data_IF_256018931297
#
_entry.id   IF_256018931297
#
_cell.length_a   1.000
_cell.length_b   1.000
_cell.length_c   1.000
_cell.angle_alpha   90.00
_cell.angle_beta   90.00
_cell.angle_gamma   90.00
#
_symmetry.space_group_name_H-M   'P 1'
#
loop_
_entity.id
_entity.type
_entity.pdbx_description
1 polymer ?
#
# COMPACT_ATOMS: atom_id res chain seq x y z
N UNK A 1 44.20 -12.44 25.40
CA UNK A 1 42.69 -12.63 26.40
C UNK A 1 42.45 -13.67 26.85
N UNK A 2 42.57 -13.74 28.83
CA UNK A 2 42.21 -14.69 29.27
C UNK A 2 41.05 -14.89 29.35
N UNK A 3 40.99 -16.58 29.42
CA UNK A 3 39.81 -17.39 29.36
C UNK A 3 38.73 -16.88 30.64
N UNK A 4 39.30 -16.66 31.76
CA UNK A 4 38.30 -15.81 32.53
C UNK A 4 37.28 -14.37 32.20
N UNK A 5 38.49 -13.64 31.28
CA UNK A 5 37.81 -12.55 31.09
C UNK A 5 36.41 -12.53 30.35
N UNK A 6 37.04 -13.37 29.40
CA UNK A 6 35.78 -14.54 28.45
C UNK A 6 34.29 -14.39 28.96
N UNK A 7 35.01 -15.08 30.07
CA UNK A 7 33.46 -15.83 30.96
C UNK A 7 33.13 -14.63 31.89
N UNK A 8 33.32 -13.90 32.39
CA UNK A 8 32.94 -12.59 32.57
C UNK A 8 32.14 -11.49 31.84
N UNK A 9 32.91 -11.55 30.33
CA UNK A 9 32.06 -10.78 29.80
C UNK A 9 30.93 -11.61 29.22
N UNK A 10 31.08 -12.55 28.80
CA UNK A 10 30.10 -13.82 28.26
C UNK A 10 28.58 -13.41 29.40
N UNK A 11 29.01 -13.52 31.02
CA UNK A 11 27.72 -13.86 31.79
C UNK A 11 27.46 -12.73 31.62
N UNK A 12 27.70 -11.17 32.11
CA UNK A 12 27.45 -9.80 32.13
C UNK A 12 26.51 -9.48 30.97
N UNK A 13 26.68 -10.52 29.70
CA UNK A 13 26.21 -10.32 28.79
C UNK A 13 24.89 -10.86 28.30
N UNK A 14 25.23 -12.05 29.35
CA UNK A 14 23.81 -12.81 29.66
C UNK A 14 22.62 -12.31 30.63
N UNK A 15 23.08 -11.91 31.75
CA UNK A 15 22.53 -11.14 32.67
C UNK A 15 21.86 -10.19 32.41
N UNK A 16 22.12 -8.90 31.61
CA UNK A 16 21.74 -7.99 30.78
C UNK A 16 20.54 -8.37 30.01
N UNK A 17 20.78 -9.49 29.33
CA UNK A 17 19.51 -10.28 28.30
C UNK A 17 18.65 -10.64 28.93
N UNK A 18 18.90 -11.18 30.58
CA UNK A 18 17.85 -11.78 31.28
C UNK A 18 16.74 -10.85 31.66
N UNK A 19 17.66 -9.54 31.99
CA UNK A 19 17.12 -8.72 33.05
C UNK A 19 16.26 -7.57 32.33
N UNK A 20 16.08 -7.69 30.88
CA UNK A 20 15.11 -6.91 29.76
C UNK A 20 14.24 -7.92 29.84
N UNK A 21 14.41 -9.16 29.29
CA UNK A 21 13.64 -10.14 29.08
C UNK A 21 12.26 -10.30 30.04
N UNK A 22 12.73 -9.66 31.46
CA UNK A 22 11.77 -9.86 32.70
C UNK A 22 10.97 -8.97 32.46
N UNK A 23 11.82 -7.86 31.99
CA UNK A 23 10.86 -6.17 31.72
C UNK A 23 9.11 -6.50 30.57
N UNK A 24 9.88 -7.28 30.03
CA UNK A 24 8.51 -7.93 28.10
C UNK A 24 7.41 -8.60 28.87
N UNK A 25 7.42 -8.94 30.10
CA UNK A 25 6.37 -10.63 30.09
C UNK A 25 5.29 -9.65 30.77
N UNK A 26 5.09 -8.44 31.71
CA UNK A 26 4.56 -8.14 32.92
C UNK A 26 3.07 -7.56 31.97
N UNK A 27 3.06 -7.44 30.97
CA UNK A 27 2.06 -6.63 30.30
C UNK A 27 1.18 -7.34 28.89
N UNK A 28 1.33 -8.50 28.71
CA UNK A 28 0.71 -9.71 27.82
C UNK A 28 -1.20 -9.82 28.90
N UNK A 29 -2.08 -8.64 28.89
CA UNK A 29 -3.74 -9.45 28.66
C UNK A 29 -3.59 -10.07 27.56
N UNK A 30 -5.05 -10.61 27.29
CA UNK A 30 -4.71 -11.28 26.51
C UNK A 30 -5.83 -10.26 25.36
N UNK A 31 -4.92 -9.54 24.15
CA UNK A 31 -5.38 -9.05 23.96
C UNK A 31 -6.85 -9.87 22.38
N UNK A 32 -7.61 -8.96 22.02
CA UNK A 32 -8.56 -9.81 21.40
C UNK A 32 -7.74 -9.43 20.31
N UNK A 33 -7.06 -9.87 18.96
CA UNK A 33 -6.04 -10.25 18.17
C UNK A 33 -7.23 -9.87 17.00
N UNK A 34 -7.66 -8.73 16.53
CA UNK A 34 -8.26 -8.36 15.58
C UNK A 34 -7.55 -9.06 13.76
N UNK A 35 -8.29 -10.02 13.60
CA UNK A 35 -7.53 -10.73 12.53
C UNK A 35 -7.39 -10.11 11.06
N UNK A 36 -5.79 -9.56 11.19
CA UNK A 36 -5.99 -8.79 10.06
C UNK A 36 -6.22 -9.44 8.34
N UNK A 37 -6.90 -8.43 7.85
CA UNK A 37 -7.75 -9.05 6.14
C UNK A 37 -6.78 -9.33 5.04
N UNK A 38 -6.89 -10.05 4.27
CA UNK A 38 -6.00 -10.04 3.10
C UNK A 38 -6.02 -8.20 2.38
N UNK A 39 -7.00 -7.84 2.28
CA UNK A 39 -7.20 -6.10 1.43
C UNK A 39 -7.26 -4.88 2.49
N UNK A 40 -7.00 -5.44 3.66
CA UNK A 40 -7.15 -4.76 5.02
C UNK A 40 -5.94 -3.73 4.98
N UNK A 41 -5.03 -3.96 3.67
CA UNK A 41 -3.49 -2.91 3.73
C UNK A 41 -2.51 -2.57 4.84
N UNK A 42 -1.69 -2.02 4.82
CA UNK A 42 -0.39 -2.26 5.67
C UNK A 42 -0.96 -1.59 7.25
N UNK A 43 -1.57 -0.78 6.94
CA UNK A 43 -2.30 -0.08 8.64
C UNK A 43 -2.47 -0.57 9.45
N UNK A 44 -2.97 -2.41 8.98
CA UNK A 44 -3.56 -3.01 10.17
C UNK A 44 -2.49 -4.26 10.83
N UNK A 45 -0.76 -3.87 10.35
CA UNK A 45 0.22 -4.13 10.69
C UNK A 45 1.48 -3.51 11.47
N UNK A 46 1.92 -4.16 12.36
CA UNK A 46 3.60 -3.64 13.15
C UNK A 46 4.23 -3.90 11.82
N UNK A 47 5.19 -2.32 11.60
CA UNK A 47 5.90 -2.44 10.46
C UNK A 47 7.08 -2.01 10.74
N UNK A 48 7.07 -1.36 12.06
CA UNK A 48 9.04 -0.71 12.58
C UNK A 48 9.56 -1.73 13.68
N UNK A 49 10.48 -1.96 13.71
CA UNK A 49 11.35 -2.78 14.97
C UNK A 49 12.59 -1.65 15.41
N UNK A 50 12.91 -2.06 16.43
CA UNK A 50 14.10 -1.74 17.20
C UNK A 50 15.00 -2.97 16.83
N UNK A 51 15.93 -3.03 17.39
CA UNK A 51 17.07 -4.15 18.21
C UNK A 51 18.45 -3.58 18.45
N UNK A 52 19.05 -4.75 19.36
CA UNK A 52 20.08 -4.28 19.51
C UNK A 52 20.87 -5.95 19.33
N UNK A 53 22.22 -5.68 19.19
CA UNK A 53 23.20 -6.96 18.56
C UNK A 53 24.46 -6.76 19.43
N UNK A 54 24.75 -8.02 19.25
CA UNK A 54 25.96 -8.27 20.10
C UNK A 54 26.90 -9.48 19.02
N UNK A 55 27.86 -9.41 19.22
CA UNK A 55 28.85 -10.56 18.38
C UNK A 55 30.22 -10.60 18.51
N UNK A 56 30.73 -11.23 17.48
CA UNK A 56 32.15 -11.37 17.31
C UNK A 56 32.26 -10.52 15.73
N UNK A 57 33.47 -9.73 15.81
CA UNK A 57 33.99 -9.03 14.40
C UNK A 57 35.74 -9.74 14.31
N UNK A 58 35.86 -10.48 13.01
CA UNK A 58 36.92 -11.52 12.50
C UNK A 58 37.14 -9.92 11.53
N UNK A 59 38.33 -9.91 11.25
CA UNK A 59 39.48 -10.27 9.75
C UNK A 59 39.38 -11.20 8.89
N UNK A 60 38.32 -11.70 8.50
CA UNK A 60 37.93 -12.93 8.00
C UNK A 60 36.88 -13.28 7.63
N UNK A 61 36.61 -13.55 6.33
CA UNK A 61 35.63 -14.01 6.12
C UNK A 61 35.40 -15.25 5.31
N UNK A 62 34.08 -16.01 5.64
CA UNK A 62 33.35 -17.00 5.42
C UNK A 62 33.74 -17.56 3.72
N UNK A 63 33.48 -16.92 2.71
CA UNK A 63 33.77 -16.86 1.39
C UNK A 63 34.74 -15.64 1.00
N UNK A 64 35.51 -15.99 0.45
CA UNK A 64 36.95 -14.55 -0.25
C UNK A 64 38.32 -14.84 0.64
N UNK A 65 38.11 -15.43 1.64
CA UNK A 65 38.97 -15.76 2.14
C UNK A 65 39.66 -14.28 3.93
N UNK A 66 41.15 -14.43 3.99
CA UNK A 66 41.44 -13.67 5.30
C UNK A 66 41.95 -12.52 4.08
N UNK A 67 41.99 -11.21 5.33
CA UNK A 67 43.32 -10.06 4.90
C UNK A 67 44.62 -10.74 5.07
N UNK A 68 45.51 -10.18 4.91
CA UNK A 68 47.19 -10.00 4.74
C UNK A 68 48.05 -11.05 6.33
N UNK A 69 46.95 -11.35 7.47
CA UNK A 69 47.55 -11.70 8.60
C UNK A 69 46.87 -13.19 8.53
N UNK A 70 47.91 -14.03 8.89
CA UNK A 70 48.27 -15.54 8.83
C UNK A 70 47.09 -15.50 10.46
N UNK A 71 46.87 -15.28 11.21
CA UNK A 71 46.18 -15.31 12.15
C UNK A 71 45.66 -14.59 12.86
N UNK A 72 44.41 -14.72 12.94
CA UNK A 72 43.10 -13.60 13.64
C UNK A 72 42.32 -13.98 15.09
N UNK A 73 41.94 -12.69 15.78
CA UNK A 73 41.49 -12.48 16.55
C UNK A 73 39.69 -12.34 16.55
N UNK A 74 39.32 -13.10 17.37
CA UNK A 74 37.87 -12.84 17.66
C UNK A 74 37.73 -11.59 18.50
N UNK A 75 37.11 -10.42 17.97
CA UNK A 75 36.72 -9.28 19.12
C UNK A 75 35.35 -9.07 19.36
N UNK A 76 34.83 -8.19 20.15
CA UNK A 76 33.75 -8.26 20.71
C UNK A 76 33.03 -6.71 19.50
N UNK A 77 32.39 -7.23 18.86
CA UNK A 77 31.43 -6.45 18.24
C UNK A 77 30.31 -5.76 18.66
N UNK A 78 29.42 -5.15 18.81
CA UNK A 78 28.15 -4.63 19.01
C UNK A 78 27.07 -3.63 18.51
N UNK A 79 26.26 -3.13 18.52
CA UNK A 79 25.36 -2.24 17.65
C UNK A 79 23.63 -2.29 17.65
N UNK A 80 23.04 -1.46 17.15
CA UNK A 80 22.13 -1.42 17.11
C UNK A 80 21.05 -1.13 15.55
N UNK A 81 20.18 -1.57 15.55
CA UNK A 81 19.77 -1.41 13.91
C UNK A 81 17.87 -1.15 13.68
N UNK A 82 17.65 -0.12 13.29
CA UNK A 82 16.04 0.26 12.84
C UNK A 82 15.26 -0.86 11.81
N UNK A 83 14.43 -1.35 11.59
CA UNK A 83 13.97 -1.90 10.76
C UNK A 83 12.37 -1.25 10.21
N UNK A 84 12.19 -1.22 8.48
CA UNK A 84 10.93 -1.17 8.43
C UNK A 84 10.40 -2.21 7.56
N UNK A 85 9.89 -2.95 7.88
CA UNK A 85 9.16 -3.99 7.00
C UNK A 85 7.96 -3.38 5.68
N UNK A 86 8.07 -3.68 4.83
CA UNK A 86 7.92 -3.29 3.59
C UNK A 86 6.86 -4.07 3.28
N UNK A 87 6.66 -5.41 3.12
CA UNK A 87 5.66 -6.32 2.69
C UNK A 87 5.81 -7.40 3.47
N UNK A 88 5.64 -8.84 3.53
CA UNK A 88 5.41 -9.89 4.12
C UNK A 88 6.95 -10.59 3.87
N UNK A 89 7.77 -10.37 2.99
CA UNK A 89 9.10 -10.93 2.26
C UNK A 89 10.55 -9.57 2.57
N UNK A 90 9.97 -8.88 3.01
CA UNK A 90 10.96 -7.41 2.39
C UNK A 90 10.45 -6.51 3.53
N UNK A 91 11.84 -5.74 3.67
CA UNK A 91 11.94 -4.87 5.06
C UNK A 91 13.60 -4.11 4.25
N UNK A 92 13.37 -2.60 5.27
CA UNK A 92 14.49 -2.18 4.90
C UNK A 92 15.37 -1.92 6.55
N UNK A 93 16.45 -2.47 6.21
CA UNK A 93 17.12 -1.95 8.07
C UNK A 93 17.99 -0.60 7.62
N UNK A 94 18.18 -0.04 8.88
CA UNK A 94 18.97 0.84 8.73
C UNK A 94 19.98 0.44 10.16
N UNK A 95 21.53 0.47 10.01
CA UNK A 95 21.88 -1.02 11.12
C UNK A 95 23.26 0.29 11.55
N UNK A 96 23.91 0.28 12.84
CA UNK A 96 25.21 0.52 13.27
C UNK A 96 25.63 0.03 13.83
N UNK A 97 27.08 -0.59 13.72
CA UNK A 97 28.08 -1.57 14.05
C UNK A 97 29.25 -0.61 14.88
N UNK A 98 29.82 -1.52 16.10
CA UNK A 98 31.05 -0.89 16.43
C UNK A 98 31.76 -1.63 17.46
N UNK A 99 33.25 -1.75 16.99
CA UNK A 99 33.83 -2.97 18.08
C UNK A 99 35.20 -2.61 17.50
N UNK A 100 36.13 -3.73 17.33
CA UNK A 100 37.53 -3.62 16.56
C UNK A 100 37.64 -5.29 16.32
N UNK A 101 39.19 -4.76 15.36
CA UNK A 101 39.48 -5.92 14.62
C UNK A 101 41.32 -6.53 14.60
N UNK A 102 41.76 -7.37 14.69
CA UNK A 102 42.71 -7.26 15.29
C UNK A 102 43.43 -8.91 14.77
N UNK A 103 44.69 -8.96 14.39
CA UNK A 103 45.45 -10.00 13.99
C UNK A 103 46.96 -10.14 14.01
N UNK A 104 47.19 -11.22 13.93
CA UNK A 104 49.18 -11.58 13.91
C UNK A 104 49.19 -12.08 12.80
N UNK A 105 50.77 -11.63 12.64
CA UNK A 105 51.54 -12.65 11.50
C UNK A 105 52.98 -13.68 12.65
N UNK A 106 52.71 -14.64 13.39
CA UNK A 106 53.28 -15.42 13.77
C UNK A 106 54.67 -15.38 12.99
N UNK A 107 55.67 -15.65 13.94
CA UNK A 107 56.63 -16.28 12.97
C UNK A 107 57.95 -14.65 11.95
N UNK A 108 57.10 -14.19 12.06
CA UNK A 108 57.87 -13.09 11.45
C UNK A 108 59.10 -12.13 11.26
N UNK A 109 59.78 -12.04 10.79
CA UNK A 109 61.37 -11.29 11.41
C UNK A 109 61.48 -9.90 10.88
N UNK A 110 60.54 -9.63 10.10
CA UNK A 110 60.27 -7.74 9.13
C UNK A 110 59.22 -7.71 8.97
N UNK A 111 58.73 -6.31 9.06
CA UNK A 111 57.52 -6.10 8.29
C UNK A 111 56.03 -5.61 9.70
N UNK A 112 54.76 -5.83 9.13
CA UNK A 112 53.78 -5.74 10.43
C UNK A 112 53.80 -7.36 11.11
N UNK A 113 54.04 -7.04 12.40
CA UNK A 113 53.52 -8.39 13.48
C UNK A 113 52.21 -8.44 14.40
N UNK A 114 51.32 -7.42 14.20
CA UNK A 114 50.05 -7.67 14.58
C UNK A 114 49.54 -5.74 14.23
N UNK A 115 48.17 -6.17 14.39
CA UNK A 115 47.25 -4.63 13.94
C UNK A 115 46.28 -4.74 14.98
N UNK A 116 45.86 -3.87 15.35
CA UNK A 116 44.55 -3.62 15.74
C UNK A 116 43.87 -2.18 15.71
N UNK A 117 42.82 -2.44 14.62
CA UNK A 117 41.64 -1.70 14.16
C UNK A 117 40.78 -1.16 14.99
N UNK A 118 40.61 0.06 15.45
CA UNK A 118 39.32 0.68 15.98
C UNK A 118 38.31 0.70 14.77
N UNK A 119 36.63 0.03 14.60
CA UNK A 119 35.76 0.69 14.17
C UNK A 119 34.86 0.96 14.86
N UNK A 120 35.14 2.50 14.59
CA UNK A 120 34.60 3.66 15.47
C UNK A 120 32.66 3.37 15.42
N UNK A 121 32.54 3.81 14.13
CA UNK A 121 31.27 3.45 13.67
C UNK A 121 31.06 2.46 12.39
N UNK A 122 30.56 1.78 12.31
CA UNK A 122 29.83 1.50 10.38
C UNK A 122 28.45 1.56 10.45
N UNK A 123 28.08 2.43 9.77
CA UNK A 123 26.80 2.85 9.69
C UNK A 123 26.62 2.29 7.94
N UNK A 124 25.22 1.29 8.04
CA UNK A 124 24.98 0.49 6.65
C UNK A 124 23.20 0.36 6.72
N UNK A 125 22.69 0.59 5.04
CA UNK A 125 21.72 0.51 4.86
C UNK A 125 21.19 -0.72 4.04
N UNK A 126 20.63 -1.57 4.61
CA UNK A 126 20.48 -2.81 3.69
C UNK A 126 18.90 -3.41 3.39
N UNK A 127 18.55 -3.55 2.78
CA UNK A 127 17.31 -4.39 2.45
C UNK A 127 17.58 -6.31 3.07
N UNK A 128 16.46 -6.36 3.70
CA UNK A 128 16.21 -7.96 4.17
C UNK A 128 14.93 -8.78 3.92
N UNK A 129 15.49 -9.12 3.21
CA UNK A 129 14.67 -10.77 2.14
C UNK A 129 14.25 -11.48 2.99
N UNK A 130 13.22 -12.02 3.42
CA UNK A 130 12.69 -13.65 4.41
C UNK A 130 12.73 -14.76 3.37
N UNK A 131 13.85 -15.26 3.39
CA UNK A 131 13.70 -16.33 1.69
C UNK A 131 12.97 -17.66 2.70
N UNK A 132 12.42 -17.65 3.89
CA UNK A 132 11.40 -19.29 3.93
C UNK A 132 11.12 -19.30 5.26
N UNK A 133 10.44 -19.73 6.09
CA UNK A 133 10.13 -19.94 7.27
C UNK A 133 9.37 -21.19 7.94
N UNK A 134 9.59 -21.93 9.14
CA UNK A 134 9.11 -23.08 9.00
C UNK A 134 7.81 -22.82 9.59
N UNK A 135 6.87 -23.70 9.10
CA UNK A 135 5.50 -23.69 9.75
C UNK A 135 4.83 -23.05 8.68
N UNK A 136 4.91 -23.33 7.66
CA UNK A 136 4.35 -22.73 6.02
C UNK A 136 2.69 -22.54 6.44
N UNK A 137 2.59 -23.76 7.15
CA UNK A 137 0.69 -24.05 7.14
C UNK A 137 -0.13 -23.33 8.44
N UNK A 138 0.87 -22.68 9.05
CA UNK A 138 0.47 -21.66 10.82
C UNK A 138 -0.53 -20.31 10.14
N UNK A 139 -1.37 -19.76 10.79
CA UNK A 139 -1.16 -18.35 10.35
C UNK A 139 -0.20 -17.42 10.94
N UNK A 140 1.14 -18.20 11.79
CA UNK A 140 1.90 -17.07 12.16
C UNK A 140 2.95 -18.09 12.21
N UNK A 141 4.36 -17.66 11.41
CA UNK A 141 5.57 -18.11 11.61
C UNK A 141 6.11 -17.73 12.65
N UNK A 142 6.82 -19.05 13.17
CA UNK A 142 8.38 -18.68 14.67
C UNK A 142 9.26 -18.58 14.26
N UNK A 143 10.03 -19.18 13.09
CA UNK A 143 11.21 -19.42 12.56
C UNK A 143 11.17 -18.83 11.40
N UNK A 144 11.86 -17.84 10.97
CA UNK A 144 12.34 -17.07 9.53
C UNK A 144 13.86 -17.25 9.23
N UNK A 145 14.06 -17.67 8.02
CA UNK A 145 15.47 -17.52 7.09
C UNK A 145 15.14 -15.97 6.76
N UNK A 146 16.13 -15.26 6.69
CA UNK A 146 16.73 -13.68 6.45
C UNK A 146 18.20 -13.93 5.53
N UNK A 147 18.20 -13.45 4.55
CA UNK A 147 19.32 -12.63 3.83
C UNK A 147 19.19 -10.98 4.01
N UNK A 148 20.36 -10.57 3.92
CA UNK A 148 20.54 -8.89 3.57
C UNK A 148 21.94 -8.61 2.48
N UNK A 149 21.47 -7.15 2.00
CA UNK A 149 22.34 -6.91 1.52
C UNK A 149 22.63 -5.07 1.10
N UNK A 150 23.42 -4.55 0.50
CA UNK A 150 23.54 -2.89 1.11
C UNK A 150 24.65 -2.18 0.69
N UNK A 151 24.92 -0.85 1.28
CA UNK A 151 25.86 -0.20 1.38
C UNK A 151 25.69 0.75 2.84
N UNK A 152 27.53 0.86 2.89
CA UNK A 152 27.23 1.48 4.21
C UNK A 152 28.80 2.08 4.52
N UNK A 153 28.80 3.03 5.20
CA UNK A 153 29.90 3.96 5.51
C UNK A 153 30.24 3.94 6.88
N UNK A 154 31.80 3.53 6.99
CA UNK A 154 32.54 3.25 8.24
C UNK A 154 33.84 4.00 8.38
N UNK A 155 33.75 4.61 9.92
CA UNK A 155 35.32 5.07 10.25
C UNK A 155 36.03 4.33 10.93
N UNK A 156 37.10 4.14 10.70
CA UNK A 156 38.06 3.31 11.23
C UNK A 156 39.53 3.49 11.75
N UNK A 157 40.62 3.14 12.29
CA UNK A 157 41.93 3.24 12.66
C UNK A 157 42.45 2.41 13.02
N UNK A 158 43.69 1.80 12.13
CA UNK A 158 44.35 1.02 12.55
C UNK A 158 45.77 1.42 13.59
N UNK A 159 45.98 0.37 14.20
CA UNK A 159 46.95 0.82 14.82
C UNK A 159 48.05 -1.00 14.40
N UNK A 160 49.46 -0.51 14.12
CA UNK A 160 50.03 -1.60 13.65
C UNK A 160 51.28 -1.47 14.59
N UNK A 161 51.94 -2.85 15.10
CA UNK A 161 53.08 -3.29 15.76
C UNK A 161 53.94 -3.94 14.92
N UNK A 162 55.31 -3.03 14.57
CA UNK A 162 56.17 -3.71 13.43
C UNK A 162 56.91 -5.04 14.19
N UNK A 163 57.62 -5.37 13.88
CA UNK A 163 58.51 -6.53 13.96
C UNK A 163 59.53 -6.19 14.88
N UNK A 164 59.86 -4.93 14.75
CA UNK A 164 61.21 -4.21 15.56
C UNK A 164 60.48 -3.85 16.86
N UNK A 165 59.47 -3.65 16.81
CA UNK A 165 58.72 -3.27 18.01
C UNK A 165 57.78 -1.84 18.12
N UNK A 166 58.04 -1.50 17.12
CA UNK A 166 57.52 0.26 16.47
C UNK A 166 55.90 -0.02 16.29
N UNK A 167 55.37 0.76 16.82
CA UNK A 167 53.93 1.13 17.05
C UNK A 167 53.58 2.60 16.24
N UNK A 168 52.98 2.24 14.89
CA UNK A 168 52.73 3.15 14.38
C UNK A 168 51.01 3.15 14.28
N UNK A 169 50.45 4.62 14.93
CA UNK A 169 49.09 4.14 15.08
C UNK A 169 48.44 5.52 14.28
N UNK A 170 47.43 5.28 13.42
CA UNK A 170 47.11 6.19 12.04
C UNK A 170 46.00 6.72 12.60
N UNK A 171 45.36 6.82 14.19
CA UNK A 171 44.85 8.11 15.28
C UNK A 171 45.62 8.68 15.76
N UNK A 172 45.98 10.18 15.32
CA UNK A 172 47.23 10.58 15.79
C UNK A 172 48.79 10.87 15.25
N UNK A 173 48.94 9.78 14.31
CA UNK A 173 50.12 10.48 13.73
C UNK A 173 50.04 10.84 12.48
N UNK A 174 50.61 11.79 12.34
CA UNK A 174 51.15 12.89 11.40
C UNK A 174 52.02 12.02 10.05
N UNK A 175 52.61 11.07 10.14
CA UNK A 175 52.72 9.75 9.17
C UNK A 175 52.31 8.78 9.07
N UNK A 176 51.05 8.55 8.98
CA UNK A 176 50.64 7.27 8.47
C UNK A 176 50.76 7.44 7.20
N UNK A 177 52.09 6.20 6.51
CA UNK A 177 52.63 5.75 5.49
C UNK A 177 52.39 6.53 4.05
N UNK A 178 51.33 6.99 3.51
CA UNK A 178 50.60 7.17 2.60
C UNK A 178 49.82 8.16 2.12
N UNK A 179 49.39 8.99 3.28
CA UNK A 179 48.30 10.21 2.42
C UNK A 179 48.88 11.18 3.69
N UNK A 180 49.84 12.37 3.16
CA UNK A 180 49.98 13.83 3.50
C UNK A 180 49.09 14.88 4.07
N UNK A 181 47.54 14.45 3.24
CA UNK A 181 46.57 15.08 3.58
C UNK A 181 45.78 14.71 5.19
N UNK A 182 45.70 13.71 5.40
CA UNK A 182 45.14 13.76 7.00
C UNK A 182 45.53 14.07 8.17
N UNK A 183 44.45 15.32 8.93
CA UNK A 183 44.92 15.68 10.24
C UNK A 183 45.58 14.60 11.33
N UNK A 184 46.09 15.01 12.34
CA UNK A 184 46.80 13.93 12.92
C UNK A 184 45.60 13.36 14.16
N UNK A 185 44.11 13.67 14.13
CA UNK A 185 42.99 12.42 14.99
C UNK A 185 42.23 12.59 13.81
N UNK A 186 41.96 12.01 12.76
CA UNK A 186 40.99 12.01 11.84
C UNK A 186 41.16 10.21 11.82
N UNK A 187 39.34 9.60 12.06
CA UNK A 187 39.98 8.63 11.72
C UNK A 187 39.60 8.05 10.06
N UNK A 188 40.26 7.15 9.32
CA UNK A 188 40.38 6.71 7.93
C UNK A 188 38.56 6.34 8.02
N UNK A 189 38.11 7.12 6.18
CA UNK A 189 36.83 6.34 6.01
C UNK A 189 36.57 5.53 4.78
N UNK A 190 35.77 4.90 4.96
CA UNK A 190 35.32 4.18 3.54
C UNK A 190 34.03 3.60 3.51
N UNK A 191 33.83 2.78 2.49
CA UNK A 191 32.63 2.93 1.70
C UNK A 191 32.89 1.17 1.76
N UNK A 192 31.28 0.42 2.64
CA UNK A 192 32.09 -1.25 2.67
C UNK A 192 29.67 -1.64 2.17
N UNK A 193 30.43 -2.55 1.40
CA UNK A 193 28.95 -3.60 1.15
C UNK A 193 28.71 -4.79 2.34
N UNK A 194 27.68 -4.68 2.95
CA UNK A 194 26.94 -5.72 3.49
C UNK A 194 26.46 -6.62 2.92
N UNK A 195 27.00 -7.89 3.39
CA UNK A 195 26.43 -9.18 2.56
C UNK A 195 26.03 -10.17 3.75
N UNK A 196 24.89 -10.52 3.87
CA UNK A 196 24.39 -11.35 5.34
C UNK A 196 23.50 -12.58 5.01
N UNK A 197 23.52 -13.28 6.38
CA UNK A 197 22.77 -14.18 6.45
C UNK A 197 22.26 -14.80 7.62
N UNK A 198 20.97 -14.97 8.11
CA UNK A 198 20.70 -15.55 9.10
C UNK A 198 19.23 -15.99 9.84
N UNK A 199 18.79 -16.65 10.74
CA UNK A 199 17.83 -17.00 11.40
C UNK A 199 16.90 -16.11 12.79
N UNK A 200 15.29 -16.08 12.22
CA UNK A 200 14.98 -14.84 12.92
C UNK A 200 14.20 -15.94 13.65
N UNK A 201 13.66 -15.60 15.49
CA UNK A 201 12.55 -16.75 16.22
C UNK A 201 12.15 -15.64 16.91
N UNK A 202 11.08 -15.85 17.16
CA UNK A 202 9.55 -15.14 17.35
C UNK A 202 9.47 -15.49 18.78
N UNK A 203 10.01 -14.54 19.51
CA UNK A 203 10.77 -15.04 21.20
C UNK A 203 8.68 -14.67 21.98
N UNK A 204 8.55 -13.14 21.13
CA UNK A 204 6.99 -12.70 21.91
C UNK A 204 6.59 -12.03 20.60
N UNK A 205 4.77 -12.20 20.86
CA UNK A 205 4.61 -10.88 19.68
C UNK A 205 5.26 -9.57 19.82
N UNK A 206 6.41 -9.18 20.66
CA UNK A 206 6.87 -7.88 20.27
C UNK A 206 8.19 -8.22 20.16
N UNK A 207 8.84 -9.31 20.83
CA UNK A 207 10.46 -9.94 20.89
C UNK A 207 10.52 -10.43 20.17
N UNK A 208 11.68 -10.45 18.83
CA UNK A 208 12.65 -11.51 18.36
C UNK A 208 13.98 -12.19 18.86
N UNK A 209 14.31 -13.26 18.66
CA UNK A 209 15.68 -12.97 18.75
C UNK A 209 16.44 -13.50 17.39
N UNK A 210 17.79 -12.78 16.55
CA UNK A 210 17.94 -12.93 15.88
C UNK A 210 19.76 -13.57 15.82
N UNK A 211 19.89 -14.40 15.14
CA UNK A 211 21.12 -15.11 14.22
C UNK A 211 22.02 -14.52 13.33
N UNK A 212 22.60 -13.98 12.98
CA UNK A 212 23.29 -13.60 11.76
C UNK A 212 24.91 -13.77 11.90
N UNK A 213 25.24 -13.74 10.45
CA UNK A 213 26.38 -13.55 9.98
C UNK A 213 26.50 -13.06 8.68
N UNK A 214 27.22 -11.56 8.91
CA UNK A 214 27.55 -10.72 8.04
C UNK A 214 29.19 -10.59 7.16
N UNK A 215 29.29 -10.65 6.06
CA UNK A 215 30.99 -10.46 5.62
C UNK A 215 30.72 -8.88 4.89
N UNK A 216 31.56 -8.05 5.27
CA UNK A 216 31.82 -6.92 5.18
C UNK A 216 32.91 -6.71 3.72
N UNK A 217 32.82 -6.23 2.61
CA UNK A 217 33.54 -5.86 1.40
C UNK A 217 34.06 -4.29 1.57
N UNK A 218 34.98 -3.96 1.82
CA UNK A 218 35.62 -2.52 1.92
C UNK A 218 36.40 -2.70 0.96
N UNK A 219 35.81 -0.96 0.56
CA UNK A 219 36.48 -0.30 -0.14
C UNK A 219 37.85 0.62 0.05
N UNK A 220 38.73 -0.37 0.66
CA UNK A 220 39.92 0.06 0.99
C UNK A 220 40.58 -1.08 1.30
N UNK A 221 41.98 -1.19 0.94
CA UNK A 221 43.02 -1.97 1.54
C UNK A 221 44.21 -1.50 2.71
N UNK A 222 43.60 -0.83 3.69
CA UNK A 222 43.87 -0.40 4.72
C UNK A 222 43.32 -0.93 6.34
N UNK A 223 42.72 -1.34 5.73
CA UNK A 223 41.64 -1.63 7.53
C UNK A 223 42.58 -2.65 8.31
N UNK A 224 43.39 -3.13 8.30
CA UNK A 224 44.35 -3.87 9.03
C UNK A 224 45.90 -2.60 8.98
N UNK A 225 45.93 -1.88 8.41
CA UNK A 225 47.17 -0.99 8.56
C UNK A 225 47.93 -1.19 7.51
N UNK A 226 48.17 -2.76 6.70
CA UNK A 226 48.66 -2.64 5.57
C UNK A 226 48.31 -2.43 4.14
N UNK A 227 49.29 -2.05 3.15
CA UNK A 227 48.71 -2.03 1.73
C UNK A 227 49.60 -3.35 1.11
N UNK A 228 49.03 -3.83 0.66
CA UNK A 228 49.56 -5.34 -0.37
C UNK A 228 49.43 -4.60 -1.42
N UNK A 229 50.69 -5.16 -2.28
CA UNK A 229 50.87 -4.75 -3.31
C UNK A 229 50.06 -5.71 -4.56
N UNK A 230 48.42 -5.65 -4.23
CA UNK A 230 47.50 -6.73 -4.72
C UNK A 230 46.67 -5.77 -5.65
N UNK A 231 45.58 -6.35 -6.23
CA UNK A 231 43.85 -6.04 -6.31
C UNK A 231 42.83 -6.36 -5.32
N UNK A 232 43.11 -7.18 -4.03
CA UNK A 232 42.39 -7.67 -3.27
C UNK A 232 42.49 -6.36 -2.30
N UNK A 233 40.97 -5.85 -2.06
CA UNK A 233 40.65 -5.42 -0.54
C UNK A 233 40.29 -6.02 0.33
N UNK A 234 40.55 -5.10 1.53
CA UNK A 234 40.02 -6.09 2.86
C UNK A 234 38.07 -6.07 2.99
N UNK A 235 38.26 -7.11 3.92
CA UNK A 235 37.32 -7.47 4.49
C UNK A 235 37.67 -8.19 5.34
N UNK A 236 36.03 -7.97 6.52
CA UNK A 236 35.93 -8.39 7.85
C UNK A 236 34.41 -8.90 7.82
N UNK A 237 34.05 -10.16 9.00
CA UNK A 237 32.65 -10.62 9.17
C UNK A 237 32.32 -9.57 10.98
N UNK A 238 31.02 -10.42 10.65
CA UNK A 238 30.44 -10.12 11.74
C UNK A 238 29.31 -11.30 12.11
N UNK A 239 29.98 -12.10 13.32
CA UNK A 239 28.51 -13.19 13.27
C UNK A 239 28.22 -12.35 14.51
N UNK A 240 26.62 -12.45 14.89
CA UNK A 240 26.01 -11.92 15.83
C UNK A 240 24.62 -12.73 16.70
N UNK A 241 24.31 -12.25 17.48
CA UNK A 241 22.68 -12.37 18.04
C UNK A 241 22.32 -11.26 18.56
N UNK A 242 21.28 -10.96 18.42
CA UNK A 242 20.45 -9.91 18.29
C UNK A 242 19.18 -10.09 19.23
N UNK A 243 18.74 -8.85 19.82
CA UNK A 243 17.08 -8.85 20.29
C UNK A 243 16.76 -7.68 19.63
N UNK A 244 15.29 -7.95 18.78
CA UNK A 244 14.55 -6.84 18.05
C UNK A 244 12.71 -6.42 18.70
N UNK A 245 12.85 -5.65 19.03
CA UNK A 245 11.40 -5.07 19.70
C UNK A 245 10.60 -4.20 18.56
N UNK A 246 9.38 -5.38 17.89
CA UNK A 246 8.39 -4.78 17.08
C UNK A 246 7.76 -3.69 18.01
N UNK A 247 7.50 -2.80 16.93
CA UNK A 247 6.90 -0.90 17.36
C UNK A 247 5.94 -1.37 16.85
N UNK A 248 4.30 0.12 18.12
CA UNK A 248 3.20 -0.16 17.63
C UNK A 248 2.04 -0.52 18.90
N UNK A 249 1.00 -0.58 18.18
CA UNK A 249 -0.28 -1.57 18.92
C UNK A 249 0.17 -2.91 19.04
N UNK A 250 -0.38 -3.36 20.27
CA UNK A 250 -0.55 -5.37 20.18
C UNK A 250 -1.40 -5.53 19.79
N UNK A 251 -2.50 -5.14 19.85
CA UNK A 251 -3.45 -5.46 19.22
C UNK A 251 -3.36 -5.61 16.91
N UNK A 252 -2.53 -5.36 16.65
CA UNK A 252 -1.85 -5.08 15.53
C UNK A 252 -0.84 -6.70 15.51
N UNK A 253 -1.38 -7.66 13.87
CA UNK A 253 -0.16 -8.57 14.08
C UNK A 253 0.94 -8.22 13.79
N UNK A 254 2.20 -8.75 13.37
CA UNK A 254 3.31 -8.23 13.07
C UNK A 254 3.31 -8.89 11.73
N UNK A 255 3.80 -7.75 10.51
CA UNK A 255 3.61 -8.08 9.15
C UNK A 255 4.59 -9.04 8.99
N UNK A 256 5.41 -9.09 9.33
CA UNK A 256 6.88 -10.35 9.05
C UNK A 256 6.73 -11.82 9.40
N UNK A 257 6.05 -11.65 10.44
CA UNK A 257 5.47 -12.95 10.91
C UNK A 257 3.58 -13.80 10.27
N UNK A 258 3.23 -12.66 10.31
CA UNK A 258 2.27 -13.11 9.44
C UNK A 258 1.91 -13.60 8.11
N UNK A 259 1.52 -15.09 7.63
CA UNK A 259 1.72 -15.83 6.77
C UNK A 259 0.04 -15.56 5.97
N UNK A 260 0.65 -15.46 4.60
CA UNK A 260 -0.44 -14.30 3.63
C UNK A 260 -1.17 -15.37 2.87
N UNK A 261 -0.45 -16.45 2.91
CA UNK A 261 -1.92 -17.74 2.42
C UNK A 261 -2.48 -18.19 3.51
N UNK A 262 -2.05 -18.26 4.45
CA UNK A 262 -3.04 -18.69 6.07
C UNK A 262 -4.00 -17.87 6.03
N UNK A 263 -4.30 -16.38 6.04
CA UNK A 263 -4.94 -15.33 6.06
C UNK A 263 -6.11 -15.66 4.76
N UNK A 264 -5.78 -15.48 3.34
CA UNK A 264 -6.24 -15.46 3.04
C UNK A 264 -7.83 -16.87 2.31
N UNK A 265 -6.90 -17.93 3.23
CA UNK A 265 -7.42 -19.33 2.95
C UNK A 265 -8.16 -19.45 4.40
N UNK A 266 -8.33 -18.48 5.27
CA UNK A 266 -8.87 -18.44 6.48
C UNK A 266 -10.71 -17.63 6.28
N UNK A 267 -9.77 -16.54 5.72
CA UNK A 267 -11.21 -15.49 5.11
C UNK A 267 -11.71 -16.16 3.73
N UNK A 268 -11.14 -17.04 2.78
CA UNK A 268 -11.94 -17.64 2.20
C UNK A 268 -13.19 -18.58 2.77
N UNK A 269 -12.59 -19.39 4.10
CA UNK A 269 -13.18 -20.21 5.04
C UNK A 269 -13.89 -19.45 5.78
N UNK A 270 -14.12 -18.33 6.29
CA UNK A 270 -14.99 -17.00 7.16
C UNK A 270 -16.66 -17.85 6.98
N UNK A 271 -17.21 -18.52 7.98
CA UNK A 271 -19.03 -18.43 7.75
C UNK A 271 -19.96 -17.69 7.66
N UNK A 272 -18.96 -16.13 8.09
CA UNK A 272 -19.88 -15.07 7.83
C UNK A 272 -19.59 -14.30 6.40
N UNK A 273 -18.43 -14.40 5.80
CA UNK A 273 -18.78 -14.51 4.44
C UNK A 273 -19.73 -15.29 3.42
N UNK A 274 -19.40 -16.49 3.55
CA UNK A 274 -20.57 -16.99 3.29
C UNK A 274 -21.92 -16.98 3.08
N UNK A 275 -21.96 -16.54 4.77
CA UNK A 275 -23.72 -16.18 4.84
C UNK A 275 -23.95 -14.88 4.22
N UNK A 276 -23.36 -13.89 3.90
CA UNK A 276 -23.46 -12.31 3.22
C UNK A 276 -23.46 -13.34 1.79
N UNK A 277 -22.66 -14.11 1.08
CA UNK A 277 -22.97 -14.02 -0.48
C UNK A 277 -23.94 -15.21 -0.15
N UNK A 278 -24.62 -15.61 0.23
CA UNK A 278 -25.64 -16.55 0.53
C UNK A 278 -26.65 -15.40 0.60
N UNK A 279 -26.56 -14.61 1.12
CA UNK A 279 -28.11 -13.48 1.57
C UNK A 279 -28.00 -12.68 -0.09
N UNK A 280 -26.60 -12.39 -0.31
CA UNK A 280 -27.00 -11.81 -1.53
C UNK A 280 -27.72 -12.57 -2.72
N UNK A 281 -26.64 -13.82 -2.97
CA UNK A 281 -27.52 -14.91 -4.04
C UNK A 281 -29.30 -14.85 -3.61
N UNK A 282 -29.81 -15.25 -2.38
CA UNK A 282 -31.33 -15.13 -2.26
C UNK A 282 -31.47 -13.44 -2.62
N UNK A 283 -31.43 -12.81 -2.50
CA UNK A 283 -31.25 -10.85 -2.45
C UNK A 283 -31.94 -10.96 -4.65
N UNK A 284 -30.40 -11.61 -4.93
CA UNK A 284 -30.03 -11.23 -6.52
C UNK A 284 -31.64 -11.99 -7.15
N UNK A 285 -31.92 -13.40 -6.26
CA UNK A 285 -32.78 -14.37 -6.95
C UNK A 285 -34.07 -13.39 -6.89
N UNK A 286 -34.46 -13.37 -5.88
CA UNK A 286 -36.13 -12.63 -5.53
C UNK A 286 -35.76 -10.90 -6.44
N UNK A 287 -35.21 -10.03 -6.70
CA UNK A 287 -34.84 -9.15 -7.84
C UNK A 287 -35.26 -9.90 -8.82
N UNK A 288 -34.79 -10.68 -9.32
CA UNK A 288 -35.38 -11.55 -10.85
C UNK A 288 -36.19 -12.24 -10.86
N UNK A 289 -36.82 -12.76 -9.59
CA UNK A 289 -38.35 -12.65 -10.02
C UNK A 289 -38.96 -12.01 -9.91
N UNK A 290 -38.98 -11.38 -8.99
CA UNK A 290 -39.41 -9.57 -9.31
C UNK A 290 -39.65 -9.26 -10.54
N UNK A 291 -38.51 -9.32 -11.32
CA UNK A 291 -38.32 -8.38 -12.69
C UNK A 291 -39.46 -9.47 -13.60
N UNK A 292 -39.25 -10.24 -13.32
CA UNK A 292 -39.80 -11.83 -14.69
C UNK A 292 -41.40 -11.75 -14.16
N UNK A 293 -41.82 -11.60 -13.02
CA UNK A 293 -43.21 -10.99 -12.78
C UNK A 293 -43.30 -9.89 -13.40
N UNK A 294 -42.79 -8.79 -13.63
CA UNK A 294 -42.82 -7.68 -14.21
C UNK A 294 -43.09 -7.72 -15.56
N UNK A 295 -42.47 -8.86 -16.12
CA UNK A 295 -42.58 -9.18 -17.62
C UNK A 295 -44.31 -9.80 -17.72
N UNK A 296 -44.49 -10.27 -17.28
CA UNK A 296 -46.03 -11.10 -17.54
C UNK A 296 -46.92 -10.13 -17.67
N UNK A 297 -47.25 -10.45 -18.92
CA UNK A 297 -48.42 -9.86 -19.82
C UNK A 297 -50.16 -10.88 -19.98
N UNK A 298 -50.71 -11.34 -19.45
CA UNK A 298 -51.54 -12.46 -19.35
C UNK A 298 -52.49 -12.27 -20.63
N UNK A 299 -52.94 -11.15 -21.17
CA UNK A 299 -53.66 -11.06 -21.88
C UNK A 299 -53.18 -10.34 -22.66
N UNK A 300 -51.60 -9.61 -23.19
CA UNK A 300 -50.97 -9.13 -24.61
C UNK A 300 -51.26 -8.11 -24.60
N UNK A 301 -52.05 -7.17 -23.95
CA UNK A 301 -52.29 -5.53 -23.91
C UNK A 301 -51.26 -4.58 -23.86
N UNK A 302 -50.30 -4.94 -23.80
CA UNK A 302 -48.76 -4.15 -23.31
C UNK A 302 -48.71 -3.61 -21.85
N UNK A 303 -49.33 -3.59 -21.22
CA UNK A 303 -49.10 -3.39 -19.70
C UNK A 303 -49.23 -4.65 -18.90
N UNK A 304 -48.20 -4.93 -17.97
CA UNK A 304 -47.66 -6.15 -17.23
C UNK A 304 -49.01 -6.14 -16.29
N UNK A 305 -49.50 -7.60 -16.36
CA UNK A 305 -50.34 -8.28 -15.08
C UNK A 305 -49.95 -7.21 -13.65
N UNK A 306 -48.73 -6.92 -13.22
CA UNK A 306 -49.10 -6.20 -11.57
C UNK A 306 -49.46 -4.69 -11.58
N UNK A 307 -49.59 -3.96 -13.51
CA UNK A 307 -50.17 -2.43 -13.41
C UNK A 307 -51.50 -2.83 -14.21
N UNK A 308 -52.13 -3.72 -14.47
CA UNK A 308 -52.56 -3.75 -15.31
C UNK A 308 -54.10 -3.90 -14.07
N UNK A 309 -55.29 -3.05 -14.78
CA UNK A 309 -56.27 -2.70 -13.45
C UNK A 309 -57.13 -3.57 -14.61
N UNK A 310 -57.53 -3.96 -15.97
CA UNK A 310 -58.32 -3.86 -16.82
C UNK A 310 -58.34 -5.81 -17.31
N UNK A 311 -57.64 -6.49 -16.62
CA UNK A 311 -57.37 -7.93 -16.47
C UNK A 311 -58.25 -8.67 -17.90
N UNK A 312 -57.46 -8.81 -18.90
CA UNK A 312 -58.60 -9.53 -20.07
C UNK A 312 -59.04 -8.52 -21.29
N UNK A 313 -58.06 -7.73 -21.42
CA UNK A 313 -57.93 -6.42 -22.53
C UNK A 313 -57.51 -7.38 -24.01
N UNK A 314 -58.57 -7.45 -24.31
CA UNK A 314 -58.06 -8.36 -26.25
C UNK A 314 -56.74 -7.55 -26.18
N UNK A 315 -55.99 -8.33 -26.96
CA UNK A 315 -54.60 -8.05 -27.59
C UNK A 315 -54.75 -7.35 -28.82
N UNK A 316 -53.89 -5.93 -29.29
CA UNK A 316 -54.50 -4.96 -30.08
C UNK A 316 -55.51 -3.91 -29.61
N UNK A 317 -55.80 -3.67 -28.32
CA UNK A 317 -56.86 -2.75 -27.96
C UNK A 317 -55.98 -1.78 -27.47
N UNK A 318 -56.30 -0.28 -27.78
CA UNK A 318 -55.26 0.73 -27.82
C UNK A 318 -56.05 0.77 -25.83
N UNK A 319 -55.01 0.78 -24.77
CA UNK A 319 -54.88 0.83 -23.60
C UNK A 319 -54.23 1.97 -23.04
N UNK A 320 -54.88 2.45 -22.03
CA UNK A 320 -54.39 3.38 -21.17
C UNK A 320 -53.10 2.76 -20.21
N UNK A 321 -52.44 3.51 -19.34
CA UNK A 321 -51.05 3.21 -18.68
C UNK A 321 -51.32 2.14 -17.54
N UNK A 322 -52.70 1.82 -17.72
CA UNK A 322 -53.73 0.94 -16.18
C UNK A 322 -53.93 -0.49 -17.26
N UNK A 323 -53.31 -0.54 -18.52
CA UNK A 323 -54.25 -1.46 -19.21
C UNK A 323 -55.60 -1.69 -19.31
N UNK A 324 -56.61 -0.65 -19.35
CA UNK A 324 -57.90 -0.76 -19.62
C UNK A 324 -58.28 -0.12 -20.80
N UNK A 325 -59.20 -0.31 -21.52
CA UNK A 325 -59.44 0.47 -23.01
C UNK A 325 -59.71 1.89 -23.25
N UNK A 326 -58.71 2.38 -24.19
CA UNK A 326 -59.24 3.76 -24.23
C UNK A 326 -60.67 3.82 -24.89
N UNK A 327 -61.50 5.03 -24.13
CA UNK A 327 -62.79 5.23 -24.72
C UNK A 327 -62.86 5.97 -26.11
N UNK A 328 -63.64 4.83 -26.96
CA UNK A 328 -63.83 5.22 -28.37
C UNK A 328 -63.69 7.08 -28.64
N UNK A 329 -62.56 7.77 -28.81
CA UNK A 329 -63.46 9.26 -28.93
C UNK A 329 -63.81 9.18 -30.28
N UNK A 330 -65.49 9.63 -30.33
CA UNK A 330 -66.17 10.50 -31.48
C UNK A 330 -65.15 11.33 -31.43
N UNK A 331 -65.25 11.68 -32.83
CA UNK A 331 -64.23 12.05 -33.51
C UNK A 331 -64.93 13.98 -33.21
N UNK A 332 -64.61 14.64 -32.41
CA UNK A 332 -64.51 15.93 -32.71
C UNK A 332 -63.69 16.86 -33.05
N UNK A 333 -63.38 17.84 -34.11
CA UNK A 333 -62.49 18.34 -34.44
C UNK A 333 -62.31 19.47 -33.43
N UNK A 334 -61.64 19.53 -32.59
CA UNK A 334 -60.79 21.07 -31.57
C UNK A 334 -59.49 21.29 -32.93
N UNK A 335 -59.73 22.30 -33.16
CA UNK A 335 -58.58 23.29 -33.11
C UNK A 335 -57.12 23.21 -32.73
N UNK A 336 -56.32 22.78 -33.36
CA UNK A 336 -54.81 23.01 -33.52
C UNK A 336 -54.16 24.57 -33.08
N UNK A 337 -54.27 24.10 -31.85
CA UNK A 337 -53.23 25.48 -30.62
C UNK A 337 -51.78 24.84 -30.51
N UNK A 338 -51.30 26.05 -31.63
CA UNK A 338 -49.96 25.73 -31.41
C UNK A 338 -49.01 25.19 -30.03
N UNK A 339 -48.45 23.61 -29.70
CA UNK A 339 -47.88 23.62 -28.56
C UNK A 339 -46.42 24.72 -28.47
N UNK A 340 -46.54 25.95 -27.92
CA UNK A 340 -45.51 26.70 -28.43
C UNK A 340 -44.86 26.73 -26.32
N UNK A 341 -44.06 25.62 -26.02
CA UNK A 341 -43.18 25.46 -24.58
C UNK A 341 -43.56 24.33 -24.09
N UNK A 342 -42.61 23.65 -24.48
CA UNK A 342 -42.63 22.07 -23.63
C UNK A 342 -42.59 22.36 -21.91
N UNK A 343 -42.70 21.99 -21.14
CA UNK A 343 -42.65 21.96 -19.69
C UNK A 343 -41.12 21.57 -19.33
N UNK A 344 -40.78 22.06 -18.48
CA UNK A 344 -39.25 21.96 -17.79
C UNK A 344 -39.09 21.04 -17.31
N UNK A 345 -37.98 19.88 -17.18
CA UNK A 345 -37.09 18.51 -16.58
C UNK A 345 -36.44 18.99 -15.33
N UNK A 346 -36.75 18.76 -14.44
CA UNK A 346 -36.03 19.02 -13.18
C UNK A 346 -34.95 17.95 -13.13
N UNK A 347 -33.97 17.93 -12.38
CA UNK A 347 -32.91 17.53 -11.82
C UNK A 347 -32.70 17.59 -10.65
N UNK A 348 -32.18 16.15 -9.90
CA UNK A 348 -31.37 16.35 -8.67
C UNK A 348 -30.50 17.16 -8.68
N UNK A 349 -29.80 17.37 -7.70
CA UNK A 349 -28.42 17.72 -7.31
C UNK A 349 -27.32 17.02 -7.75
N UNK A 350 -26.33 17.09 -7.88
CA UNK A 350 -24.81 16.74 -9.09
C UNK A 350 -25.23 15.15 -9.83
N UNK A 351 -26.54 15.27 -10.18
CA UNK A 351 -27.24 14.21 -11.13
C UNK A 351 -27.58 14.45 -12.70
N UNK A 352 -27.44 14.21 -13.33
CA UNK A 352 -27.79 14.06 -14.67
C UNK A 352 -28.68 13.17 -15.35
N UNK A 353 -29.36 11.78 -14.16
CA UNK A 353 -30.76 11.18 -14.42
C UNK A 353 -32.08 11.80 -14.46
N UNK A 354 -32.72 11.27 -15.81
CA UNK A 354 -33.97 11.71 -15.30
C UNK A 354 -34.78 11.13 -14.54
N UNK A 355 -35.74 12.15 -13.78
CA UNK A 355 -36.57 11.44 -13.05
C UNK A 355 -37.74 10.96 -13.79
N UNK A 356 -38.38 9.74 -12.74
CA UNK A 356 -39.87 9.23 -13.24
C UNK A 356 -40.67 10.53 -13.51
N UNK A 357 -41.05 11.50 -12.50
CA UNK A 357 -42.01 11.95 -12.77
C UNK A 357 -42.02 13.40 -14.58
N UNK A 358 -40.18 12.97 -15.13
CA UNK A 358 -40.27 13.75 -16.74
C UNK A 358 -40.49 12.91 -17.66
N UNK A 359 -41.19 11.26 -17.53
CA UNK A 359 -41.63 10.78 -18.29
C UNK A 359 -42.38 11.12 -19.30
N UNK A 360 -43.80 11.22 -18.88
CA UNK A 360 -44.66 11.77 -18.99
C UNK A 360 -44.80 13.03 -20.45
N UNK A 361 -44.07 13.91 -19.41
CA UNK A 361 -43.78 15.41 -20.43
C UNK A 361 -43.17 14.66 -21.56
N UNK A 362 -42.17 13.68 -21.52
CA UNK A 362 -40.58 13.36 -22.16
C UNK A 362 -41.59 12.30 -23.73
N UNK A 363 -42.37 11.53 -23.08
CA UNK A 363 -42.87 10.62 -24.29
C UNK A 363 -43.90 11.77 -25.11
N UNK A 364 -44.50 12.45 -24.80
CA UNK A 364 -45.47 13.77 -25.38
C UNK A 364 -44.40 14.44 -25.82
N UNK A 365 -43.27 14.86 -25.53
CA UNK A 365 -42.67 15.84 -26.79
C UNK A 365 -42.15 14.54 -27.75
N UNK A 366 -41.39 13.17 -27.27
CA UNK A 366 -40.73 12.69 -28.78
C UNK A 366 -42.12 12.14 -29.64
N UNK A 367 -43.57 11.96 -29.05
CA UNK A 367 -44.87 11.76 -29.86
C UNK A 367 -44.90 12.95 -31.15
N UNK A 368 -44.70 14.09 -30.45
CA UNK A 368 -45.03 15.00 -31.11
C UNK A 368 -43.50 15.61 -32.49
N UNK A 369 -42.69 14.76 -31.97
CA UNK A 369 -41.72 14.92 -32.65
C UNK A 369 -41.54 13.93 -33.93
N UNK A 370 -42.33 12.80 -33.49
CA UNK A 370 -42.40 11.67 -34.29
C UNK A 370 -43.72 11.89 -35.25
N UNK A 371 -44.56 12.37 -35.18
CA UNK A 371 -45.91 12.52 -35.94
C UNK A 371 -45.64 14.04 -36.84
N UNK A 372 -45.13 14.96 -36.61
CA UNK A 372 -45.11 16.61 -36.72
C UNK A 372 -43.70 16.62 -37.12
N UNK A 373 -42.21 15.86 -37.16
CA UNK A 373 -40.97 16.19 -37.28
C UNK A 373 -40.86 17.69 -36.67
N UNK A 374 -39.89 18.31 -37.21
CA UNK A 374 -38.91 19.62 -36.83
C UNK A 374 -37.68 19.19 -35.82
N UNK A 375 -37.31 20.09 -35.76
CA UNK A 375 -35.78 20.02 -34.71
C UNK A 375 -35.87 21.04 -33.57
N UNK A 376 -35.57 20.48 -32.50
CA UNK A 376 -35.52 20.54 -31.11
C UNK A 376 -34.08 21.19 -30.64
N UNK A 377 -33.99 22.12 -30.10
CA UNK A 377 -32.65 21.58 -29.51
C UNK A 377 -33.14 22.37 -27.71
N UNK A 378 -32.14 21.31 -26.98
CA UNK A 378 -32.05 20.52 -25.63
C UNK A 378 -31.34 21.51 -24.94
N UNK A 379 -31.78 22.43 -24.32
CA UNK A 379 -30.48 23.29 -23.57
C UNK A 379 -30.89 22.50 -22.01
N UNK A 380 -29.23 22.43 -21.24
CA UNK A 380 -29.57 22.17 -19.99
C UNK A 380 -28.60 23.08 -19.07
N UNK A 381 -29.40 23.27 -18.09
CA UNK A 381 -28.92 24.39 -16.85
C UNK A 381 -28.72 23.60 -15.41
N UNK A 382 -27.57 24.17 -14.82
CA UNK A 382 -26.93 24.14 -13.59
C UNK A 382 -27.31 25.16 -12.48
N UNK A 383 -27.39 24.48 -11.46
CA UNK A 383 -27.14 25.81 -9.76
C UNK A 383 -26.06 25.90 -10.16
N UNK A 384 -25.50 27.07 -9.36
CA UNK A 384 -24.50 28.03 -9.29
C UNK A 384 -23.21 26.98 -8.54
N UNK A 385 -23.93 25.74 -7.59
CA UNK A 385 -22.91 25.18 -6.96
C UNK A 385 -21.65 24.71 -7.82
N UNK A 386 -20.66 24.57 -7.51
CA UNK A 386 -19.44 24.04 -8.18
C UNK A 386 -18.62 24.66 -9.07
N UNK A 387 -18.06 24.40 -9.48
CA UNK A 387 -17.01 25.34 -10.51
C UNK A 387 -17.47 25.51 -12.20
N UNK A 388 -17.79 26.43 -12.47
CA UNK A 388 -18.34 26.93 -13.70
C UNK A 388 -17.85 26.01 -15.21
N UNK A 389 -16.74 25.64 -15.10
CA UNK A 389 -16.35 24.36 -15.78
C UNK A 389 -17.37 23.21 -15.97
N UNK A 390 -17.11 22.89 -14.42
CA UNK A 390 -18.09 21.55 -13.45
C UNK A 390 -19.53 21.49 -14.40
N UNK A 391 -20.36 22.49 -13.85
CA UNK A 391 -21.73 22.70 -14.48
C UNK A 391 -21.75 23.43 -15.52
N UNK A 392 -20.68 23.49 -16.51
CA UNK A 392 -21.06 23.50 -18.13
C UNK A 392 -20.73 21.99 -18.69
N UNK A 393 -19.91 21.03 -18.48
CA UNK A 393 -20.04 19.72 -17.91
C UNK A 393 -21.70 19.17 -17.64
N UNK A 394 -21.88 19.17 -16.34
CA UNK A 394 -23.25 18.33 -15.73
C UNK A 394 -24.40 19.31 -16.85
N UNK A 395 -24.09 20.37 -17.15
CA UNK A 395 -25.19 20.80 -18.00
C UNK A 395 -25.49 20.43 -19.47
N UNK A 396 -24.74 20.06 -20.02
CA UNK A 396 -24.62 19.29 -21.42
C UNK A 396 -24.78 17.60 -21.13
N UNK A 397 -24.68 17.07 -19.90
CA UNK A 397 -24.67 15.85 -19.85
C UNK A 397 -26.64 15.85 -19.11
N UNK A 398 -26.87 16.87 -19.02
CA UNK A 398 -28.53 16.76 -18.71
C UNK A 398 -28.55 16.93 -20.25
N UNK A 399 -28.90 17.40 -20.92
CA UNK A 399 -28.98 17.97 -22.29
C UNK A 399 -28.95 16.67 -22.58
N UNK A 400 -27.65 15.60 -23.35
CA UNK A 400 -27.76 14.72 -23.36
C UNK A 400 -28.55 13.42 -23.26
N UNK A 401 -28.67 13.32 -22.30
CA UNK A 401 -29.66 12.49 -21.06
C UNK A 401 -30.95 12.41 -21.72
N UNK A 402 -31.55 13.89 -21.78
CA UNK A 402 -32.86 13.90 -22.52
C UNK A 402 -32.87 13.55 -23.85
N UNK A 403 -31.65 14.02 -24.52
CA UNK A 403 -31.80 13.68 -26.51
C UNK A 403 -31.53 11.62 -26.23
N UNK A 404 -31.20 11.23 -25.18
CA UNK A 404 -30.76 9.58 -25.11
C UNK A 404 -32.19 9.34 -25.03
N UNK A 405 -33.31 9.60 -24.19
CA UNK A 405 -34.48 9.12 -24.20
C UNK A 405 -35.35 9.06 -25.20
N UNK A 406 -35.49 10.71 -26.01
CA UNK A 406 -36.05 11.07 -27.31
C UNK A 406 -35.76 10.05 -28.58
N UNK A 407 -34.57 9.92 -28.59
CA UNK A 407 -33.69 9.25 -29.66
C UNK A 407 -33.96 7.55 -29.25
N UNK A 408 -33.77 6.81 -28.12
CA UNK A 408 -34.55 5.70 -27.83
C UNK A 408 -35.93 5.22 -27.91
N UNK A 409 -36.66 6.97 -27.73
CA UNK A 409 -38.38 6.60 -28.01
C UNK A 409 -38.55 6.67 -29.62
N UNK A 410 -37.60 6.82 -30.07
CA UNK A 410 -37.48 6.77 -31.63
C UNK A 410 -37.90 8.15 -32.22
N UNK A 411 -37.08 9.11 -31.88
CA UNK A 411 -37.05 10.31 -32.36
C UNK A 411 -35.89 10.00 -33.25
N UNK A 412 -35.77 10.91 -34.77
CA UNK A 412 -34.29 10.73 -35.41
C UNK A 412 -33.32 11.79 -34.62
N UNK A 413 -32.01 11.36 -34.13
CA UNK A 413 -31.11 11.99 -33.30
C UNK A 413 -30.87 13.07 -34.44
N UNK A 414 -30.58 13.62 -35.67
CA UNK A 414 -30.78 14.54 -36.66
C UNK A 414 -31.49 15.69 -35.95
N UNK A 415 -33.03 15.43 -35.65
CA UNK A 415 -34.45 16.46 -34.72
C UNK A 415 -33.47 16.89 -33.43
N UNK A 416 -32.61 16.27 -32.64
CA UNK A 416 -32.02 16.56 -31.27
C UNK A 416 -31.28 17.07 -31.03
N UNK A 417 -30.74 18.38 -30.85
CA UNK A 417 -29.57 19.16 -30.79
C UNK A 417 -29.41 19.14 -29.23
N UNK A 418 -28.45 19.37 -28.71
CA UNK A 418 -28.42 19.44 -27.50
C UNK A 418 -26.88 20.49 -27.18
N UNK A 419 -27.75 21.58 -26.31
CA UNK A 419 -26.39 22.25 -25.72
C UNK A 419 -26.31 22.51 -24.41
N UNK A 420 -24.98 22.71 -23.35
CA UNK A 420 -25.09 22.98 -22.30
C UNK A 420 -24.87 24.17 -22.18
N UNK A 421 -25.57 24.91 -21.18
CA UNK A 421 -25.66 26.14 -20.60
C UNK A 421 -25.25 26.54 -19.11
N UNK A 422 -24.23 25.60 -18.42
CA UNK A 422 -24.01 26.03 -17.58
C UNK A 422 -24.93 26.32 -16.05
N UNK A 423 -24.53 27.16 -15.30
CA UNK A 423 -25.12 28.13 -14.78
C UNK A 423 -25.77 29.81 -15.12
N UNK A 424 -25.45 29.72 -16.48
CA UNK A 424 -25.87 31.26 -16.96
C UNK A 424 -27.26 30.98 -16.98
N UNK A 425 -28.30 32.07 -17.12
CA UNK A 425 -29.62 32.35 -17.54
C UNK A 425 -30.30 30.98 -16.02
N UNK A 426 -30.45 31.93 -14.89
CA UNK A 426 -31.21 31.33 -13.73
C UNK A 426 -32.34 31.80 -13.79
N UNK A 427 -33.44 30.90 -13.61
CA UNK A 427 -35.03 31.52 -13.74
C UNK A 427 -35.44 31.31 -12.30
N UNK A 428 -34.64 31.25 -11.43
CA UNK A 428 -34.65 31.98 -9.62
C UNK A 428 -33.22 31.90 -8.91
N UNK A 429 -33.77 32.35 -8.02
CA UNK A 429 -32.22 33.29 -6.98
C UNK A 429 -31.05 31.36 -6.48
N UNK A 430 -30.09 31.61 -6.90
CA UNK A 430 -29.30 30.62 -6.80
C UNK A 430 -29.06 30.53 -5.35
N UNK A 431 -29.40 31.56 -4.21
CA UNK A 431 -28.99 31.52 -2.90
C UNK A 431 -29.96 30.93 -1.55
N UNK A 432 -31.13 30.48 -2.22
CA UNK A 432 -31.65 29.72 -1.76
C UNK A 432 -31.84 28.26 -2.81
N UNK A 433 -32.15 26.72 -2.02
CA UNK A 433 -32.26 25.93 -1.87
C UNK A 433 -33.29 25.29 -3.44
N UNK A 434 -34.52 25.89 -2.96
CA UNK A 434 -35.59 26.20 -3.76
C UNK A 434 -35.50 27.10 -4.99
N UNK A 435 -34.75 27.84 -5.27
CA UNK A 435 -34.41 28.13 -6.09
C UNK A 435 -33.55 27.59 -7.17
N UNK A 436 -32.17 26.40 -6.50
CA UNK A 436 -31.22 26.28 -7.06
C UNK A 436 -31.73 24.54 -7.54
N UNK A 437 -32.85 24.15 -6.88
CA UNK A 437 -33.82 23.36 -7.70
C UNK A 437 -34.45 23.85 -9.01
N UNK A 438 -34.93 25.38 -8.86
CA UNK A 438 -35.52 25.45 -9.91
C UNK A 438 -34.62 25.64 -11.30
N UNK A 439 -33.55 26.13 -10.62
CA UNK A 439 -32.33 26.19 -11.67
C UNK A 439 -31.65 24.76 -12.81
N UNK A 440 -31.34 23.64 -11.39
CA UNK A 440 -31.35 22.30 -12.30
C UNK A 440 -32.10 21.92 -13.18
N UNK A 441 -32.28 22.29 -14.23
CA UNK A 441 -33.13 21.73 -15.54
C UNK A 441 -32.86 21.76 -16.88
N UNK A 442 -33.49 21.22 -17.63
CA UNK A 442 -33.32 21.20 -19.09
C UNK A 442 -34.55 21.59 -19.80
N UNK A 443 -34.42 22.92 -20.85
CA UNK A 443 -35.66 23.36 -21.54
C UNK A 443 -35.73 22.83 -22.85
N UNK A 444 -36.42 22.85 -23.65
CA UNK A 444 -36.70 22.68 -25.08
C UNK A 444 -37.40 23.09 -25.58
N UNK A 445 -36.24 24.17 -26.96
CA UNK A 445 -36.89 24.86 -27.91
C UNK A 445 -37.01 24.04 -29.19
N UNK A 446 -38.11 24.72 -29.89
CA UNK A 446 -38.45 24.12 -31.39
C UNK A 446 -37.56 25.38 -32.49
N UNK A 447 -37.04 25.03 -32.76
CA UNK A 447 -35.64 25.80 -34.26
C UNK A 447 -36.88 25.74 -35.21
#
# INVERSE_FOLDING_TARGET
MNYSTLKKSVALSLVALTGVATLAVAQDAPATTSSAKVFGGRGQYRTWSIGVHGGVLMPVVAIGGSNDFNKWDANLGYGLNIRKQLGHSFGLELNGTRGKLSGTNEGITSGVREFETELQYAVDLRGVVNVGSIDFLRRENSVGFFVTAGGGYMAYAPKVTMSNGTVIDWKGSATGPFDDKHEAKDYVKGFYIPVGAGVKFKVSERVNFNLGYTMNFVDADNLDGVYAKGTTKDKFSYGYAGLEFSLGSSAKPSLEWTNPLATMYDELKDPSLRQEVEALKNRVSAVEKSVEDLKKDADGDGVSDQFDKCPGTPAGTAVDGSGCPLPVATTTTTSTEGVTGFEKIGFDFNSSVLKTESYPTLDKLSSVLRENGGKVTVNGYASSEGTAAYNMKLSKDRANSVKTYLVNSGVNSSQVATKGNGEANPIASNDTEEGRIQNRRVETARN
#
